data_IF_715692383654
#
_entry.id   IF_715692383654
#
_cell.length_a   1.000
_cell.length_b   1.000
_cell.length_c   1.000
_cell.angle_alpha   90.00
_cell.angle_beta   90.00
_cell.angle_gamma   90.00
#
_symmetry.space_group_name_H-M   'P 1'
#
loop_
_entity.id
_entity.type
_entity.pdbx_description
1 polymer ?
#
# COMPACT_ATOMS: atom_id res chain seq x y z
N UNK A 1 14.27 18.95 8.21
CA UNK A 1 14.19 17.48 8.85
C UNK A 1 13.93 16.51 8.39
N UNK A 2 14.23 15.39 8.76
CA UNK A 2 14.53 14.32 7.83
C UNK A 2 13.15 13.47 8.42
N UNK A 3 12.00 13.41 7.71
CA UNK A 3 10.46 12.55 7.92
C UNK A 3 10.76 11.24 7.84
N UNK A 4 11.92 10.85 7.11
CA UNK A 4 11.84 9.21 7.02
C UNK A 4 12.10 8.81 8.40
N UNK A 5 13.32 9.60 9.18
CA UNK A 5 13.58 9.59 10.73
C UNK A 5 12.81 9.79 11.63
N UNK A 6 11.62 10.89 11.26
CA UNK A 6 10.31 10.53 12.21
C UNK A 6 9.59 9.82 12.02
N UNK A 7 9.52 8.92 10.83
CA UNK A 7 8.60 7.85 10.89
C UNK A 7 9.15 6.13 11.25
N UNK A 8 10.58 6.52 11.35
CA UNK A 8 11.19 5.20 11.67
C UNK A 8 11.29 5.43 13.73
N UNK A 9 11.04 5.89 13.99
CA UNK A 9 11.08 6.59 15.70
C UNK A 9 9.67 6.57 15.69
N UNK A 10 8.67 6.62 15.32
CA UNK A 10 7.11 6.77 15.44
C UNK A 10 6.65 8.35 15.89
N UNK A 11 7.14 9.18 15.65
CA UNK A 11 7.35 10.60 15.72
C UNK A 11 6.13 10.62 14.86
N UNK A 12 5.43 10.44 13.90
CA UNK A 12 4.78 10.06 12.81
C UNK A 12 4.00 8.98 11.99
N UNK A 13 2.88 9.14 12.15
CA UNK A 13 2.16 7.37 11.79
C UNK A 13 2.35 7.20 10.35
N UNK A 14 2.18 5.91 9.87
CA UNK A 14 1.83 5.33 8.45
C UNK A 14 1.50 6.34 7.85
N UNK A 15 0.37 6.66 8.16
CA UNK A 15 -0.61 7.34 7.30
C UNK A 15 0.07 8.90 6.82
N UNK A 16 0.40 9.76 8.09
CA UNK A 16 0.73 10.79 7.60
C UNK A 16 2.36 10.65 6.94
N UNK A 17 3.23 9.53 7.01
CA UNK A 17 4.31 9.33 6.12
C UNK A 17 4.19 9.02 4.75
N UNK A 18 2.87 8.34 4.59
CA UNK A 18 2.96 7.77 3.19
C UNK A 18 2.07 9.00 2.04
N UNK A 19 1.24 10.38 3.33
CA UNK A 19 0.76 11.13 2.65
C UNK A 19 2.05 12.00 2.64
N UNK A 20 2.89 11.94 2.87
CA UNK A 20 4.11 13.02 2.89
C UNK A 20 4.96 12.36 1.46
N UNK A 21 4.68 11.08 0.74
CA UNK A 21 5.85 10.72 -0.22
C UNK A 21 4.93 10.50 -0.74
N UNK A 22 3.12 11.08 -0.95
CA UNK A 22 2.31 10.81 -2.14
C UNK A 22 2.69 12.43 -2.65
N UNK A 23 2.60 13.58 -1.33
CA UNK A 23 2.61 14.98 -2.10
C UNK A 23 4.21 15.30 -2.35
N UNK A 24 4.98 14.99 -1.77
CA UNK A 24 6.87 14.81 -2.39
C UNK A 24 6.73 14.07 -3.71
N UNK A 25 6.19 13.70 -4.28
CA UNK A 25 5.34 12.28 -5.82
C UNK A 25 4.83 13.72 -6.71
N UNK A 26 4.48 14.80 -6.20
CA UNK A 26 3.85 16.08 -6.92
C UNK A 26 2.02 15.37 -6.95
N UNK A 27 1.91 13.92 -5.99
CA UNK A 27 0.49 13.98 -5.99
C UNK A 27 -0.43 14.62 -5.52
N UNK A 28 -1.60 15.33 -5.98
CA UNK A 28 -2.63 16.24 -4.95
C UNK A 28 -4.08 15.69 -4.96
N UNK A 29 -4.64 16.30 -4.39
CA UNK A 29 -6.18 16.02 -3.96
C UNK A 29 -7.06 17.12 -5.29
N UNK A 30 -6.37 17.73 -5.62
CA UNK A 30 -6.81 18.89 -7.07
C UNK A 30 -6.77 17.78 -8.24
N UNK A 31 -6.24 17.38 -8.39
CA UNK A 31 -5.74 16.81 -9.54
C UNK A 31 -6.41 14.90 -9.86
N UNK A 32 -7.24 14.58 -10.22
CA UNK A 32 -7.83 13.37 -10.27
C UNK A 32 -6.69 12.25 -10.94
N UNK A 33 -5.79 13.00 -11.65
CA UNK A 33 -5.62 11.64 -12.99
C UNK A 33 -4.01 11.52 -11.71
N UNK A 34 -3.21 12.45 -10.82
CA UNK A 34 -2.56 12.36 -10.05
C UNK A 34 -2.74 12.27 -8.90
N UNK A 35 -4.03 11.84 -8.08
CA UNK A 35 -4.58 11.65 -6.69
C UNK A 35 -3.46 10.79 -5.79
N UNK A 36 -3.57 11.15 -4.61
CA UNK A 36 -2.93 10.07 -3.83
C UNK A 36 -3.06 8.76 -3.52
N UNK A 37 -1.90 8.28 -3.68
CA UNK A 37 -2.36 6.47 -3.70
C UNK A 37 -1.95 5.76 -1.95
N UNK A 38 -2.25 5.16 -1.89
CA UNK A 38 -2.71 3.77 -0.44
C UNK A 38 -2.61 2.13 -1.22
N UNK A 39 -1.58 1.47 -0.54
CA UNK A 39 -1.76 0.09 -0.48
C UNK A 39 -2.55 -0.01 0.12
N UNK A 40 -4.00 -1.42 -0.54
CA UNK A 40 -4.48 -2.19 0.30
C UNK A 40 -3.44 -2.84 1.15
N UNK A 41 -4.09 -2.61 2.35
CA UNK A 41 -3.67 -3.51 3.31
C UNK A 41 -4.42 -4.85 3.87
N UNK A 42 -5.33 -4.73 4.28
CA UNK A 42 -6.53 -6.23 4.30
C UNK A 42 -6.52 -7.12 3.44
N UNK A 43 -6.62 -7.94 3.34
CA UNK A 43 -6.64 -9.22 2.10
C UNK A 43 -8.15 -10.10 2.24
N UNK A 44 -8.13 -10.07 3.39
CA UNK A 44 -9.89 -10.77 4.13
C UNK A 44 -11.04 -9.50 4.14
N UNK A 45 -12.07 -9.48 3.36
CA UNK A 45 -13.13 -8.75 3.05
C UNK A 45 -14.42 -9.53 2.93
N UNK A 46 -14.40 -11.55 3.54
CA UNK A 46 -15.44 -12.37 3.31
C UNK A 46 -16.24 -12.00 4.55
N UNK A 47 -15.53 -12.45 5.31
CA UNK A 47 -16.05 -12.28 6.54
C UNK A 47 -16.23 -10.85 7.83
N UNK A 48 -17.02 -11.29 8.73
CA UNK A 48 -18.06 -10.53 9.52
C UNK A 48 -17.11 -9.85 10.19
N UNK A 49 -16.26 -10.63 11.17
CA UNK A 49 -15.07 -10.62 12.03
C UNK A 49 -13.86 -10.76 11.31
N UNK A 50 -12.71 -9.64 12.21
CA UNK A 50 -11.53 -9.94 11.22
C UNK A 50 -10.21 -10.19 12.60
N UNK A 51 -10.02 -10.89 12.54
CA UNK A 51 -8.36 -11.30 13.75
C UNK A 51 -7.29 -10.47 13.03
N UNK A 52 -6.97 -9.12 13.96
CA UNK A 52 -5.44 -8.35 13.22
C UNK A 52 -4.37 -9.42 13.80
N UNK A 53 -4.52 -10.03 14.35
CA UNK A 53 -3.57 -10.97 15.45
C UNK A 53 -2.99 -12.04 14.01
N UNK A 54 -3.94 -12.49 13.06
CA UNK A 54 -3.70 -13.20 12.09
C UNK A 54 -2.34 -12.72 10.32
N UNK A 55 -1.35 -13.24 10.59
CA UNK A 55 -1.15 -12.29 9.81
C UNK A 55 -1.10 -12.67 8.15
N UNK A 56 -2.22 -13.95 7.98
CA UNK A 56 -2.52 -14.04 6.39
C UNK A 56 -3.81 -13.01 6.32
N UNK A 57 -4.64 -12.33 6.77
CA UNK A 57 -5.31 -11.45 6.86
C UNK A 57 -4.94 -9.98 6.29
N UNK A 58 -3.62 -10.13 6.06
CA UNK A 58 -2.26 -8.79 5.41
C UNK A 58 -2.07 -9.40 4.00
N UNK A 59 -2.04 -8.43 2.80
CA UNK A 59 -1.72 -8.66 1.76
C UNK A 59 -0.11 -8.53 1.91
N UNK A 60 0.49 -9.15 1.30
CA UNK A 60 1.93 -9.07 1.31
C UNK A 60 2.22 -7.94 0.45
N UNK A 61 3.35 -7.12 0.78
CA UNK A 61 3.41 -5.95 0.64
C UNK A 61 4.52 -5.61 -0.29
N UNK A 62 5.18 -6.58 -0.43
CA UNK A 62 6.51 -6.99 -1.18
C UNK A 62 6.03 -7.49 -2.85
N UNK A 63 4.61 -7.51 -2.87
CA UNK A 63 4.12 -7.83 -4.13
C UNK A 63 3.69 -6.38 -4.61
N UNK A 64 3.63 -6.43 -6.05
CA UNK A 64 2.26 -5.48 -6.75
C UNK A 64 1.02 -6.09 -6.78
N UNK A 65 -0.03 -5.45 -6.98
CA UNK A 65 -1.31 -6.06 -6.98
C UNK A 65 -1.34 -7.24 -8.15
N UNK A 66 -0.68 -6.70 -9.37
CA UNK A 66 -0.87 -7.65 -10.26
C UNK A 66 -0.17 -8.55 -10.10
N UNK A 67 0.53 -9.48 -9.22
CA UNK A 67 1.57 -10.57 -8.53
C UNK A 67 1.17 -10.94 -7.77
N UNK A 68 -0.14 -10.55 -7.55
CA UNK A 68 -0.58 -11.37 -5.70
C UNK A 68 -1.66 -12.94 -6.57
N UNK A 69 -2.08 -12.72 -7.61
CA UNK A 69 -2.51 -13.36 -8.27
C UNK A 69 -1.65 -14.45 -9.09
N UNK A 70 -1.14 -15.95 -9.41
CA UNK A 70 -0.55 -16.54 -9.73
C UNK A 70 -1.06 -16.56 -11.17
N UNK A 71 -2.07 -17.21 -11.42
CA UNK A 71 -2.71 -17.25 -12.95
C UNK A 71 -2.04 -15.81 -13.92
N UNK A 72 -2.55 -14.64 -13.16
CA UNK A 72 -2.38 -12.96 -13.85
C UNK A 72 -0.89 -12.68 -13.57
N UNK A 73 -0.22 -13.13 -12.99
CA UNK A 73 1.65 -12.96 -12.93
C UNK A 73 1.87 -13.67 -14.15
N UNK A 74 2.14 -15.16 -14.41
CA UNK A 74 2.34 -15.85 -15.16
C UNK A 74 1.67 -14.97 -16.69
N UNK A 75 0.30 -14.65 -16.80
CA UNK A 75 -0.17 -14.41 -17.99
C UNK A 75 0.72 -12.62 -18.29
N UNK A 76 1.27 -12.34 -17.43
CA UNK A 76 1.98 -10.89 -17.36
C UNK A 76 3.67 -10.97 -17.84
N UNK A 77 3.96 -11.97 -17.03
CA UNK A 77 5.41 -12.89 -17.47
C UNK A 77 5.35 -12.90 -18.97
N UNK A 78 4.61 -13.64 -19.44
CA UNK A 78 4.71 -14.26 -20.98
C UNK A 78 4.31 -12.79 -22.15
N UNK A 79 3.41 -11.94 -21.41
CA UNK A 79 3.50 -10.44 -22.66
C UNK A 79 4.66 -9.74 -21.86
N UNK A 80 5.45 -9.73 -21.61
CA UNK A 80 7.00 -8.96 -21.26
C UNK A 80 8.09 -9.60 -21.56
#
# INVERSE_FOLDING_TARGET
ENITLQWQTRHISNFQYLMYLNLASNRSFSDLSQYPIYPWVLSDYIHEEINLNDPKIYRDLGRPIGALNEDRLQTLIERY
#
